data_IF_139896507390
#
_entry.id   IF_139896507390
#
_cell.length_a   1.000
_cell.length_b   1.000
_cell.length_c   1.000
_cell.angle_alpha   90.00
_cell.angle_beta   90.00
_cell.angle_gamma   90.00
#
_symmetry.space_group_name_H-M   'P 1'
#
loop_
_entity.id
_entity.type
_entity.pdbx_description
1 polymer ?
#
# COMPACT_ATOMS: atom_id res chain seq x y z
N UNK A 1 -7.02 -7.31 14.25
CA UNK A 1 -8.65 -6.95 13.22
C UNK A 1 -8.42 -5.89 12.52
N UNK A 2 -7.60 -5.34 12.54
CA UNK A 2 -7.50 -4.36 11.38
C UNK A 2 -6.60 -4.44 10.44
N UNK A 3 -5.85 -5.74 10.86
CA UNK A 3 -5.16 -6.39 9.42
C UNK A 3 -5.82 -6.99 8.23
N UNK A 4 -7.40 -7.07 8.77
CA UNK A 4 -8.49 -7.84 7.90
C UNK A 4 -8.69 -6.93 6.97
N UNK A 5 -9.02 -5.72 7.63
CA UNK A 5 -10.03 -4.74 6.92
C UNK A 5 -9.24 -3.71 5.97
N UNK A 6 -7.57 -4.01 6.11
CA UNK A 6 -6.57 -3.72 5.21
C UNK A 6 -6.80 -4.80 3.92
N UNK A 7 -7.00 -5.99 3.89
CA UNK A 7 -7.30 -6.61 3.21
C UNK A 7 -8.42 -6.33 2.13
N UNK A 8 -9.57 -6.18 3.08
CA UNK A 8 -10.47 -5.71 1.98
C UNK A 8 -10.84 -4.50 1.17
N UNK A 9 -10.38 -3.15 2.27
CA UNK A 9 -9.85 -2.08 1.68
C UNK A 9 -8.82 -2.72 -0.12
N UNK A 10 -8.01 -3.27 0.16
CA UNK A 10 -7.08 -3.43 -0.93
C UNK A 10 -7.24 -4.28 -2.30
N UNK A 11 -8.43 -5.22 -1.64
CA UNK A 11 -9.22 -5.82 -2.81
C UNK A 11 -10.07 -5.07 -3.34
N UNK A 12 -10.51 -4.16 -2.82
CA UNK A 12 -11.89 -3.16 -3.42
C UNK A 12 -11.13 -2.20 -4.18
N UNK A 13 -9.78 -1.56 -3.83
CA UNK A 13 -8.75 -0.78 -4.77
C UNK A 13 -8.64 -1.38 -6.29
N UNK A 14 -8.35 -3.14 -5.78
CA UNK A 14 -7.76 -3.58 -7.10
C UNK A 14 -9.48 -4.29 -8.25
N UNK A 15 -10.43 -3.86 -7.76
CA UNK A 15 -12.03 -4.11 -8.15
C UNK A 15 -12.15 -2.63 -9.09
N UNK A 16 -11.88 -1.94 -8.07
CA UNK A 16 -11.93 -0.37 -8.50
C UNK A 16 -10.96 -0.11 -9.78
N UNK A 17 -9.60 -0.51 -9.53
CA UNK A 17 -8.93 -0.36 -10.94
C UNK A 17 -9.52 -1.33 -12.46
N UNK A 18 -9.92 -2.23 -12.27
CA UNK A 18 -10.66 -3.38 -13.55
C UNK A 18 -11.56 -3.06 -14.01
N UNK A 19 -12.30 -1.99 -13.12
CA UNK A 19 -13.68 -1.56 -13.59
C UNK A 19 -13.17 -0.79 -14.72
N UNK A 20 -11.72 -0.05 -14.58
CA UNK A 20 -11.91 1.01 -15.35
C UNK A 20 -11.87 0.28 -17.00
N UNK A 21 -11.10 -0.93 -17.03
CA UNK A 21 -10.92 -1.38 -18.47
C UNK A 21 -12.10 -2.11 -19.22
N UNK A 22 -13.43 -2.17 -18.52
CA UNK A 22 -14.32 -2.55 -18.65
C UNK A 22 -15.30 -1.93 -19.78
N UNK A 23 -14.79 -0.25 -19.85
CA UNK A 23 -15.61 0.62 -21.10
C UNK A 23 -14.92 0.23 -21.87
N UNK A 24 -14.76 -0.16 -23.16
CA UNK A 24 -14.41 -0.55 -24.84
C UNK A 24 -14.69 0.73 -25.28
N UNK A 25 -13.60 1.79 -25.03
CA UNK A 25 -13.58 2.99 -26.07
C UNK A 25 -12.99 2.56 -27.48
N UNK A 26 -14.44 2.10 -28.49
CA UNK A 26 -14.17 2.32 -29.95
C UNK A 26 -13.60 0.70 -29.95
N UNK A 27 -13.81 -0.93 -29.62
CA UNK A 27 -13.51 -1.93 -30.42
C UNK A 27 -12.37 -2.59 -30.19
N UNK A 28 -11.42 -1.83 -29.87
CA UNK A 28 -10.08 -2.58 -29.38
C UNK A 28 -9.15 -2.04 -28.20
N UNK A 29 -8.98 -2.80 -27.22
CA UNK A 29 -8.32 -2.96 -26.16
C UNK A 29 -6.96 -2.16 -26.84
N UNK A 30 -6.22 -1.52 -26.53
CA UNK A 30 -4.53 -1.66 -26.84
C UNK A 30 -3.97 -2.44 -26.55
N UNK A 31 -3.22 -3.58 -26.60
CA UNK A 31 -2.29 -4.38 -26.11
C UNK A 31 -1.52 -3.83 -24.73
N UNK A 32 -0.63 -2.40 -24.95
CA UNK A 32 -0.18 -1.45 -24.14
C UNK A 32 -1.15 -1.11 -22.70
N UNK A 33 -2.37 -0.93 -23.31
CA UNK A 33 -3.24 -0.22 -21.99
C UNK A 33 -3.48 -1.69 -21.52
N UNK A 34 -3.28 -3.09 -21.48
CA UNK A 34 -3.33 -4.25 -20.84
C UNK A 34 -1.71 -4.22 -20.15
N UNK A 35 -0.84 -4.36 -20.56
CA UNK A 35 0.35 -4.13 -19.94
C UNK A 35 0.45 -3.07 -18.68
N UNK A 36 0.31 -2.17 -18.94
CA UNK A 36 -0.08 -1.06 -17.82
C UNK A 36 -1.07 -1.33 -16.64
N UNK A 37 -1.94 -2.18 -16.85
CA UNK A 37 -2.72 -2.73 -16.05
C UNK A 37 -2.01 -3.84 -16.00
N UNK A 38 -1.60 -4.80 -16.28
CA UNK A 38 -0.74 -5.55 -15.66
C UNK A 38 0.39 -5.47 -14.40
N UNK A 39 0.80 -4.33 -15.35
CA UNK A 39 2.42 -3.58 -14.19
C UNK A 39 1.58 -3.19 -12.81
N UNK A 40 0.12 -2.68 -13.09
CA UNK A 40 -0.57 -1.76 -11.94
C UNK A 40 -0.42 -2.93 -10.68
N UNK A 41 -1.39 -4.19 -11.68
CA UNK A 41 -1.82 -5.47 -10.41
C UNK A 41 -0.47 -5.82 -9.48
N UNK A 42 0.92 -6.05 -10.37
CA UNK A 42 2.00 -6.69 -9.92
C UNK A 42 2.62 -5.60 -8.82
N UNK A 43 2.89 -4.26 -9.11
CA UNK A 43 2.99 -3.44 -7.91
C UNK A 43 2.66 -3.44 -6.64
N UNK A 44 0.94 -3.26 -7.25
CA UNK A 44 0.07 -3.22 -6.07
C UNK A 44 0.23 -4.39 -4.84
N UNK A 45 -0.10 -5.54 -5.81
CA UNK A 45 0.15 -6.99 -4.72
C UNK A 45 1.55 -7.01 -4.41
N UNK A 46 3.24 -5.96 -4.80
CA UNK A 46 4.00 -6.62 -4.19
C UNK A 46 3.96 -5.50 -2.44
N UNK A 47 3.65 -4.32 -2.56
CA UNK A 47 2.81 -3.88 -1.30
C UNK A 47 2.38 -4.18 -0.86
N UNK A 48 0.83 -5.33 -1.01
CA UNK A 48 0.65 -5.75 0.05
C UNK A 48 1.25 -7.18 0.42
N UNK A 49 2.24 -7.94 -0.27
CA UNK A 49 2.92 -8.27 0.18
C UNK A 49 4.17 -8.22 1.16
N UNK A 50 4.58 -6.85 1.14
CA UNK A 50 5.36 -5.85 1.90
C UNK A 50 4.68 -5.75 3.43
N UNK A 51 3.61 -5.33 3.32
CA UNK A 51 2.59 -4.83 4.66
C UNK A 51 2.15 -6.30 5.08
N UNK A 52 1.84 -7.20 4.73
CA UNK A 52 1.68 -8.54 5.08
C UNK A 52 3.25 -9.27 6.25
N UNK A 53 3.97 -9.58 5.39
CA UNK A 53 5.12 -9.30 5.88
C UNK A 53 5.14 -8.84 6.99
N UNK A 54 5.24 -7.60 6.79
CA UNK A 54 5.52 -6.44 8.13
C UNK A 54 5.01 -7.02 9.21
N UNK A 55 3.34 -7.09 9.03
CA UNK A 55 2.39 -7.48 10.26
C UNK A 55 3.19 -9.17 10.62
N UNK A 56 3.36 -9.89 9.94
CA UNK A 56 3.67 -11.14 10.38
C UNK A 56 5.06 -11.44 11.47
N UNK A 57 5.62 -10.20 11.27
CA UNK A 57 7.04 -10.46 11.73
C UNK A 57 6.68 -9.53 13.11
N UNK A 58 6.19 -7.93 13.00
CA UNK A 58 6.41 -7.04 13.91
C UNK A 58 4.90 -6.66 14.63
N UNK A 59 4.32 -7.80 14.63
CA UNK A 59 2.85 -7.43 15.52
C UNK A 59 3.33 -8.00 16.59
N UNK A 60 3.66 -6.75 17.46
CA UNK A 60 3.96 -6.39 19.20
C UNK A 60 2.69 -5.46 19.51
N UNK A 61 1.72 -4.97 18.38
CA UNK A 61 0.54 -4.35 19.25
C UNK A 61 0.99 -2.62 19.65
N UNK A 62 2.48 -2.27 19.08
CA UNK A 62 2.84 -0.77 19.30
C UNK A 62 1.86 0.30 18.40
N UNK A 63 0.97 1.34 18.99
CA UNK A 63 0.69 2.07 18.72
C UNK A 63 1.05 2.61 17.32
N UNK A 64 2.30 2.76 17.02
CA UNK A 64 2.86 3.24 15.63
C UNK A 64 2.71 2.20 14.90
N UNK A 65 2.31 1.04 15.10
CA UNK A 65 2.14 0.39 14.05
C UNK A 65 0.88 0.22 13.30
N UNK A 66 -0.49 0.57 14.45
CA UNK A 66 -1.55 0.73 13.91
C UNK A 66 -1.97 1.63 13.33
N UNK A 67 -0.98 2.76 13.77
CA UNK A 67 -1.00 4.51 12.95
C UNK A 67 -0.86 4.25 11.54
N UNK A 68 0.62 3.77 11.23
CA UNK A 68 0.82 3.59 9.60
C UNK A 68 -0.07 3.04 9.07
N UNK A 69 -0.27 1.69 9.79
CA UNK A 69 -1.62 0.90 9.21
C UNK A 69 -2.72 1.55 8.62
N UNK A 70 -3.41 2.20 9.16
CA UNK A 70 -4.58 3.62 9.35
C UNK A 70 -4.21 4.53 8.46
N UNK A 71 -2.80 4.75 8.49
CA UNK A 71 -2.39 5.80 6.97
C UNK A 71 -2.45 5.29 5.54
N UNK A 72 -1.73 3.50 5.72
CA UNK A 72 -1.98 3.01 4.20
C UNK A 72 -3.63 2.67 4.01
N UNK A 73 -4.28 2.39 4.75
CA UNK A 73 -5.65 2.53 4.41
C UNK A 73 -6.11 3.86 3.78
N UNK A 74 -5.81 4.59 4.12
CA UNK A 74 -6.26 6.58 3.62
C UNK A 74 -6.17 6.59 2.53
N UNK A 75 -4.64 6.49 2.34
CA UNK A 75 -3.62 6.66 0.88
C UNK A 75 -4.90 5.57 0.00
N UNK A 76 -4.84 4.40 0.07
CA UNK A 76 -5.60 3.23 -0.84
C UNK A 76 -7.08 3.81 -1.03
N UNK A 77 -7.83 3.73 0.10
CA UNK A 77 -9.30 4.55 -0.51
C UNK A 77 -8.84 6.28 -1.35
N UNK A 78 -8.20 6.84 -0.92
CA UNK A 78 -8.02 8.01 -1.64
C UNK A 78 -7.77 7.64 -2.94
N UNK A 79 -6.48 6.72 -3.21
CA UNK A 79 -6.51 6.53 -4.94
C UNK A 79 -7.58 5.34 -5.74
N UNK A 80 -8.48 4.83 -5.06
CA UNK A 80 -9.76 4.56 -5.16
C UNK A 80 -10.95 5.35 -5.42
N UNK A 81 -10.92 6.49 -4.80
CA UNK A 81 -11.93 7.51 -4.83
C UNK A 81 -11.44 8.74 -6.59
N UNK A 82 -9.80 8.56 -6.62
CA UNK A 82 -9.53 9.79 -7.52
C UNK A 82 -9.21 8.62 -8.79
N UNK A 83 -9.52 7.61 -8.94
CA UNK A 83 -9.63 6.60 -10.32
C UNK A 83 -10.51 7.80 -10.91
N UNK A 84 -10.35 7.97 -12.29
CA UNK A 84 -10.12 8.85 -13.33
C UNK A 84 -10.53 8.03 -14.82
N UNK A 85 -11.33 8.58 -15.32
CA UNK A 85 -11.40 7.87 -16.68
C UNK A 85 -9.69 7.88 -17.67
N UNK A 86 -9.39 8.92 -17.78
CA UNK A 86 -8.47 8.97 -18.40
C UNK A 86 -7.17 8.86 -17.39
N UNK A 87 -6.71 7.22 -18.52
CA UNK A 87 -5.30 6.27 -17.69
C UNK A 87 -3.50 7.28 -17.21
N UNK A 88 -3.79 7.99 -18.39
CA UNK A 88 -2.18 9.28 -18.06
C UNK A 88 -2.66 9.94 -16.26
N UNK A 89 -3.64 10.46 -16.10
CA UNK A 89 -3.91 10.82 -14.65
C UNK A 89 -4.14 9.82 -13.56
N UNK A 90 -4.68 9.00 -13.74
CA UNK A 90 -4.82 7.54 -12.69
C UNK A 90 -3.83 7.20 -12.51
N UNK A 91 -2.66 6.94 -13.71
CA UNK A 91 -1.24 6.53 -13.24
C UNK A 91 -0.17 7.49 -12.64
N UNK A 92 -0.87 8.20 -12.62
CA UNK A 92 0.21 9.65 -12.02
C UNK A 92 -0.41 9.17 -10.20
N UNK A 93 -1.81 9.46 -10.01
CA UNK A 93 -2.24 9.47 -9.03
C UNK A 93 -1.44 8.36 -8.27
N UNK A 94 -1.62 6.90 -9.09
CA UNK A 94 -0.91 5.70 -8.60
C UNK A 94 0.02 5.52 -8.36
N UNK A 95 1.40 6.41 -9.20
CA UNK A 95 2.19 6.22 -8.25
C UNK A 95 2.76 7.16 -7.42
N UNK A 96 2.27 8.15 -7.04
CA UNK A 96 2.01 8.81 -5.87
C UNK A 96 1.38 7.95 -4.76
N UNK A 97 0.18 7.61 -4.80
CA UNK A 97 -0.35 6.90 -3.65
C UNK A 97 0.78 5.52 -3.48
N UNK A 98 1.44 5.08 -4.60
CA UNK A 98 2.88 4.04 -4.31
C UNK A 98 3.92 4.70 -3.37
N UNK A 99 4.06 5.91 -3.90
CA UNK A 99 5.59 6.30 -3.17
C UNK A 99 5.41 6.70 -1.69
N UNK A 100 3.70 7.08 -1.50
CA UNK A 100 3.40 7.61 -0.03
C UNK A 100 3.38 6.51 0.48
N UNK A 101 2.57 5.18 0.06
CA UNK A 101 2.85 3.85 0.85
C UNK A 101 4.29 3.35 1.25
N UNK A 102 5.10 3.57 0.36
CA UNK A 102 6.26 2.62 0.78
C UNK A 102 6.79 3.88 1.77
N UNK A 103 7.18 5.10 1.34
CA UNK A 103 7.36 6.11 2.17
C UNK A 103 6.66 5.55 4.09
N UNK A 104 5.48 5.71 4.33
CA UNK A 104 4.72 4.93 5.60
C UNK A 104 5.57 3.54 5.79
N UNK A 105 5.78 3.06 5.11
CA UNK A 105 5.96 1.73 5.53
C UNK A 105 7.77 1.94 6.23
N UNK A 106 8.78 2.70 5.22
CA UNK A 106 9.86 2.64 5.47
C UNK A 106 10.04 3.06 6.64
N UNK A 107 8.90 4.50 7.15
CA UNK A 107 9.02 5.27 8.17
C UNK A 107 8.92 3.87 9.58
N UNK A 108 7.88 3.23 9.52
CA UNK A 108 7.62 2.07 10.22
C UNK A 108 8.42 1.05 10.54
N UNK A 109 9.19 0.69 9.34
CA UNK A 109 10.50 0.27 9.85
C UNK A 109 11.62 0.93 10.45
N UNK A 110 11.84 2.22 10.20
CA UNK A 110 12.64 2.71 10.79
C UNK A 110 12.63 3.22 12.35
N UNK A 111 10.99 3.21 12.63
CA UNK A 111 10.80 4.29 13.92
C UNK A 111 10.47 2.22 14.90
N UNK A 112 10.26 1.05 14.22
CA UNK A 112 10.29 -0.02 15.22
C UNK A 112 12.10 -0.24 15.19
N UNK A 113 13.03 -0.13 14.32
CA UNK A 113 14.60 -0.06 14.86
C UNK A 113 15.03 0.53 15.79
N UNK A 114 14.43 1.48 15.59
CA UNK A 114 14.83 3.22 16.72
C UNK A 114 14.30 2.69 18.22
N UNK A 115 13.11 2.03 18.31
CA UNK A 115 12.24 1.54 19.24
C UNK A 115 13.00 -0.02 19.84
N UNK A 116 13.53 -0.98 19.08
CA UNK A 116 14.55 -1.61 19.55
C UNK A 116 15.80 -1.16 20.29
N UNK A 117 16.43 0.10 19.32
CA UNK A 117 17.84 0.46 19.96
C UNK A 117 17.80 1.47 21.08
N UNK A 118 16.32 1.82 21.68
CA UNK A 118 16.53 1.92 23.29
C UNK A 118 16.48 0.87 24.66
N UNK A 119 15.74 -0.43 24.11
CA UNK A 119 15.86 -1.19 24.83
C UNK A 119 17.18 -2.04 25.27
N UNK A 120 17.85 -2.09 23.74
CA UNK A 120 19.35 -2.27 23.90
C UNK A 120 20.24 -1.47 24.18
N UNK A 121 19.97 -0.02 24.09
CA UNK A 121 20.73 1.25 24.89
C UNK A 121 20.61 0.71 26.64
N UNK A 122 19.10 0.81 26.76
CA UNK A 122 18.83 0.64 28.46
C UNK A 122 19.56 -0.72 29.57
N UNK A 123 19.51 -1.68 28.10
CA UNK A 123 20.20 -3.00 28.77
C UNK A 123 21.38 -3.14 29.08
N UNK A 124 22.25 -2.13 28.19
CA UNK A 124 23.53 -2.04 28.28
C UNK A 124 23.82 -1.03 29.24
N UNK A 125 23.28 -0.05 29.91
CA UNK A 125 23.77 0.51 31.35
C UNK A 125 23.34 -0.02 32.15
N UNK A 126 22.53 -1.28 32.52
CA UNK A 126 22.55 -2.12 33.72
C UNK A 126 23.67 -3.38 33.60
N UNK A 127 25.18 -3.11 32.87
CA UNK A 127 25.79 -4.13 33.24
C UNK A 127 26.64 -3.17 33.23
#
# INVERSE_FOLDING_TARGET
MFELFYDLIFVYAISRITTMIHHPVNGSIPLVTFLQFLLVVIVVMQIWLYQVIYFNRYSKNQFLDIGGLVLNMFVAVYLANNINTEWRITFHYFNIAMAVMILILFCQYLFVKAGNCQIFCVNRSFS
#
